data_IF_944879087314
#
_entry.id   IF_944879087314
#
_cell.length_a   1.000
_cell.length_b   1.000
_cell.length_c   1.000
_cell.angle_alpha   90.00
_cell.angle_beta   90.00
_cell.angle_gamma   90.00
#
_symmetry.space_group_name_H-M   'P 1'
#
loop_
_entity.id
_entity.type
_entity.pdbx_description
1 polymer ?
#
# COMPACT_ATOMS: atom_id res chain seq x y z
N UNK A 1 2.50 -44.53 -5.47
CA UNK A 1 3.01 -43.42 -4.87
C UNK A 1 2.79 -43.21 -3.66
N UNK A 2 4.14 -43.30 -2.83
CA UNK A 2 4.29 -43.60 -1.16
C UNK A 2 3.85 -42.16 -0.39
N UNK A 3 3.21 -42.35 0.55
CA UNK A 3 2.74 -41.48 1.58
C UNK A 3 4.18 -40.34 1.77
N UNK A 4 5.07 -40.67 2.60
CA UNK A 4 6.27 -40.76 2.40
C UNK A 4 6.69 -39.66 1.16
N UNK A 5 6.88 -39.92 -0.01
CA UNK A 5 6.96 -39.37 -1.15
C UNK A 5 5.91 -37.96 -1.31
N UNK A 6 5.40 -37.96 -0.84
CA UNK A 6 3.95 -36.46 -1.47
C UNK A 6 4.56 -35.87 0.29
N UNK A 7 4.50 -36.09 1.21
CA UNK A 7 4.89 -35.45 1.80
C UNK A 7 6.36 -34.68 1.97
N UNK A 8 7.19 -35.17 1.39
CA UNK A 8 8.68 -34.58 1.17
C UNK A 8 8.21 -33.59 -0.07
N UNK A 9 7.56 -33.85 -1.06
CA UNK A 9 6.75 -32.89 -2.32
C UNK A 9 6.42 -31.63 -1.36
N UNK A 10 5.60 -32.13 -0.58
CA UNK A 10 4.76 -30.70 0.31
C UNK A 10 5.21 -30.32 0.96
N UNK A 11 6.45 -30.94 1.77
CA UNK A 11 7.39 -29.86 2.77
C UNK A 11 8.43 -28.59 1.65
N UNK A 12 9.02 -29.37 0.89
CA UNK A 12 9.36 -28.82 -0.11
C UNK A 12 8.76 -27.22 -0.89
N UNK A 13 7.74 -27.91 -1.68
CA UNK A 13 6.81 -26.53 -1.73
C UNK A 13 6.85 -25.34 -0.61
N UNK A 14 6.60 -26.01 0.40
CA UNK A 14 6.26 -25.05 1.90
C UNK A 14 7.52 -24.29 1.82
N UNK A 15 8.45 -24.97 1.90
CA UNK A 15 9.93 -24.49 2.00
C UNK A 15 10.50 -23.20 0.75
N UNK A 16 9.79 -23.64 -0.21
CA UNK A 16 10.10 -22.78 -1.70
C UNK A 16 9.00 -21.58 -1.28
N UNK A 17 7.95 -21.78 -1.49
CA UNK A 17 7.20 -20.69 -0.62
C UNK A 17 7.77 -19.59 0.10
N UNK A 18 8.01 -19.98 1.43
CA UNK A 18 8.74 -19.39 2.76
C UNK A 18 9.95 -18.47 1.60
N UNK A 19 10.94 -18.68 1.07
CA UNK A 19 11.96 -18.11 0.62
C UNK A 19 11.72 -16.71 0.04
N UNK A 20 10.06 -15.98 -0.48
CA UNK A 20 9.68 -15.25 -1.44
C UNK A 20 9.84 -13.80 -0.83
N UNK A 21 10.43 -13.02 -0.35
CA UNK A 21 10.62 -11.53 0.01
C UNK A 21 10.25 -10.75 -0.88
N UNK A 22 8.63 -10.38 -0.03
CA UNK A 22 8.04 -9.29 -0.90
C UNK A 22 9.01 -7.70 -1.24
N UNK A 23 10.35 -7.84 -0.89
CA UNK A 23 10.77 -6.33 -0.32
C UNK A 23 11.91 -6.70 -0.87
N UNK A 24 12.25 -7.56 -2.00
CA UNK A 24 14.06 -7.75 -2.58
C UNK A 24 14.36 -6.84 -3.11
N UNK A 25 13.63 -6.02 -3.93
CA UNK A 25 13.90 -4.64 -4.96
C UNK A 25 13.88 -3.47 -3.88
N UNK A 26 13.45 -3.29 -3.11
CA UNK A 26 13.37 -2.50 -2.46
C UNK A 26 15.05 -1.79 -2.06
N UNK A 27 15.37 -0.58 -2.71
CA UNK A 27 16.59 -0.05 -2.00
C UNK A 27 16.87 0.11 -0.88
N UNK A 28 17.95 0.18 -0.24
CA UNK A 28 18.43 -0.08 1.19
C UNK A 28 18.20 1.56 1.60
N UNK A 29 17.16 2.20 2.67
CA UNK A 29 17.00 3.30 3.26
C UNK A 29 15.59 3.61 2.60
N UNK A 30 15.39 3.09 1.81
CA UNK A 30 13.57 2.66 1.46
C UNK A 30 12.91 1.71 2.03
N UNK A 31 11.17 2.53 2.36
CA UNK A 31 10.10 1.58 2.54
C UNK A 31 9.64 0.87 1.29
N UNK A 32 9.26 -0.43 0.96
CA UNK A 32 7.68 -0.91 0.44
C UNK A 32 6.65 -0.40 0.89
N UNK A 33 5.89 0.66 0.31
CA UNK A 33 4.62 1.20 0.60
C UNK A 33 3.65 -0.34 0.41
N UNK A 34 2.92 -0.82 1.56
CA UNK A 34 2.38 -2.09 2.01
C UNK A 34 0.52 -2.00 2.60
N UNK A 35 0.52 -0.90 2.60
CA UNK A 35 -0.97 -0.21 2.74
C UNK A 35 -0.79 1.32 3.09
N UNK A 36 -2.10 1.71 2.33
CA UNK A 36 -2.88 2.87 2.79
C UNK A 36 -4.04 2.94 2.88
N UNK A 37 -4.27 3.61 4.25
CA UNK A 37 -5.77 3.79 4.98
C UNK A 37 -6.21 5.25 5.06
N UNK A 38 -7.17 5.15 4.83
CA UNK A 38 -8.39 6.89 5.73
C UNK A 38 -8.78 6.45 6.68
N UNK A 39 -8.90 7.38 7.78
CA UNK A 39 -9.39 7.13 9.05
C UNK A 39 -10.40 8.15 9.25
N UNK A 40 -11.09 8.67 9.61
CA UNK A 40 -12.16 9.71 9.57
C UNK A 40 -12.71 9.65 11.41
N UNK A 41 -12.88 10.73 12.16
CA UNK A 41 -13.43 10.82 13.22
C UNK A 41 -15.36 11.38 13.14
N UNK A 42 -15.52 11.20 11.97
CA UNK A 42 -16.97 11.63 11.71
C UNK A 42 -17.17 10.31 10.70
N UNK A 43 -18.40 9.80 11.18
CA UNK A 43 -19.07 9.32 10.11
C UNK A 43 -19.90 9.90 8.46
N UNK A 44 -20.06 11.34 8.61
CA UNK A 44 -20.27 11.90 7.62
C UNK A 44 -19.34 11.65 6.33
N UNK A 45 -18.32 12.16 6.73
CA UNK A 45 -16.84 12.05 5.83
C UNK A 45 -16.09 10.53 5.60
N UNK A 46 -17.03 9.90 4.48
CA UNK A 46 -16.59 8.24 4.19
C UNK A 46 -15.28 8.47 4.11
N UNK A 47 -14.49 7.13 4.34
CA UNK A 47 -13.14 7.34 3.42
C UNK A 47 -13.27 6.81 2.20
N UNK A 48 -14.33 6.27 2.29
CA UNK A 48 -14.17 6.05 0.55
C UNK A 48 -13.87 7.04 -0.54
N UNK A 49 -14.63 7.60 -0.05
CA UNK A 49 -15.14 9.87 -0.79
C UNK A 49 -13.52 10.08 -1.18
N UNK A 50 -12.82 10.00 -0.25
CA UNK A 50 -11.43 10.32 0.20
C UNK A 50 -10.30 9.72 -0.66
N UNK A 51 -10.89 8.28 -0.56
CA UNK A 51 -9.36 7.51 -1.38
C UNK A 51 -9.16 7.76 -3.33
N UNK A 52 -9.58 8.95 -3.49
CA UNK A 52 -9.47 9.18 -4.75
C UNK A 52 -8.40 10.20 -4.59
N UNK A 53 -8.18 10.85 -3.40
CA UNK A 53 -7.05 11.91 -3.13
C UNK A 53 -5.66 10.90 -2.96
N UNK A 54 -5.63 10.07 -2.65
CA UNK A 54 -4.21 9.37 -2.94
C UNK A 54 -3.44 9.15 -3.95
N UNK A 55 -2.39 9.72 -3.64
CA UNK A 55 -1.70 9.86 -5.03
C UNK A 55 -0.23 8.31 -4.91
N UNK A 56 -0.47 7.66 -4.20
CA UNK A 56 0.57 6.54 -3.99
C UNK A 56 -0.39 5.26 -3.75
N UNK A 57 -1.03 4.53 -4.53
CA UNK A 57 -1.38 3.45 -4.24
C UNK A 57 -0.70 2.47 -3.82
N UNK A 58 -0.82 1.01 -2.68
CA UNK A 58 0.44 0.51 -2.78
C UNK A 58 -0.22 -1.08 -3.73
N UNK A 59 0.72 -1.89 -4.12
CA UNK A 59 0.64 -3.40 -5.06
C UNK A 59 -0.60 -3.80 -4.41
N UNK A 60 -1.53 -3.91 -5.62
CA UNK A 60 -2.88 -4.67 -5.27
C UNK A 60 -2.22 -5.93 -4.90
N UNK A 61 -3.48 -6.58 -3.72
CA UNK A 61 -3.30 -8.06 -3.10
C UNK A 61 -4.35 -8.50 -3.43
N UNK A 62 -4.25 -9.45 -4.02
CA UNK A 62 -4.81 -11.05 -4.65
C UNK A 62 -5.34 -11.45 -3.31
N UNK A 63 -6.98 -11.23 -3.01
CA UNK A 63 -8.30 -11.71 -2.18
C UNK A 63 -7.56 -10.97 -0.55
N UNK A 64 -6.98 -9.64 -1.08
CA UNK A 64 -6.76 -8.98 0.35
C UNK A 64 -5.18 -9.19 1.54
N UNK A 65 -4.55 -10.73 0.57
CA UNK A 65 -3.75 -11.73 1.47
C UNK A 65 -2.70 -10.60 0.74
N UNK A 66 -2.47 -11.82 -0.14
CA UNK A 66 -1.21 -11.86 -1.28
C UNK A 66 -1.15 -10.89 -2.45
N UNK A 67 -0.26 -10.45 -2.55
CA UNK A 67 0.85 -9.31 -3.85
C UNK A 67 1.33 -9.93 -4.98
N UNK A 68 0.10 -11.19 -5.51
CA UNK A 68 0.70 -11.89 -6.33
C UNK A 68 1.63 -11.18 -7.71
N UNK A 69 1.21 -10.03 -8.16
CA UNK A 69 2.39 -9.56 -8.89
C UNK A 69 3.32 -8.76 -8.60
N UNK A 70 3.60 -8.55 -7.08
CA UNK A 70 4.98 -7.81 -6.59
C UNK A 70 5.65 -9.61 -6.66
N UNK A 71 5.07 -10.36 -6.14
CA UNK A 71 5.94 -11.68 -6.30
C UNK A 71 6.02 -12.29 -7.67
N UNK A 72 5.41 -12.20 -8.50
CA UNK A 72 6.18 -12.57 -9.84
C UNK A 72 7.38 -11.13 -10.27
N UNK A 73 7.00 -9.90 -10.26
CA UNK A 73 7.78 -9.30 -10.46
C UNK A 73 9.51 -9.86 -9.75
N UNK A 74 9.12 -10.09 -8.42
CA UNK A 74 10.71 -10.46 -7.51
C UNK A 74 11.08 -11.82 -7.88
N UNK A 75 10.10 -12.63 -8.39
CA UNK A 75 10.67 -13.90 -9.16
C UNK A 75 11.58 -13.50 -10.45
N UNK A 76 11.66 -12.16 -10.93
CA UNK A 76 12.69 -12.01 -11.61
C UNK A 76 13.83 -11.90 -11.59
N UNK A 77 15.07 -12.35 -12.24
CA UNK A 77 16.14 -12.31 -11.70
C UNK A 77 17.01 -10.72 -11.91
N UNK A 78 17.98 -10.23 -11.14
CA UNK A 78 18.53 -9.13 -11.64
C UNK A 78 19.31 -8.67 -13.16
N UNK A 79 19.26 -9.60 -13.29
CA UNK A 79 19.95 -9.37 -14.77
C UNK A 79 18.68 -9.25 -15.63
N UNK A 80 18.69 -7.97 -16.38
CA UNK A 80 17.16 -7.62 -16.95
C UNK A 80 17.41 -8.04 -18.73
N UNK A 81 18.80 -8.35 -18.84
CA UNK A 81 18.71 -8.57 -20.38
C UNK A 81 17.94 -10.03 -20.91
N UNK A 82 17.92 -10.95 -19.94
CA UNK A 82 17.52 -12.00 -20.15
C UNK A 82 16.35 -12.30 -20.47
N UNK A 83 15.62 -12.88 -21.44
CA UNK A 83 13.94 -12.80 -21.92
C UNK A 83 13.61 -13.05 -20.69
N UNK A 84 13.77 -13.66 -20.37
CA UNK A 84 12.77 -14.71 -18.67
C UNK A 84 12.53 -13.41 -18.12
N UNK A 85 13.23 -13.02 -17.25
CA UNK A 85 13.31 -11.77 -16.50
C UNK A 85 12.45 -10.50 -16.95
N UNK A 86 12.13 -10.18 -18.48
CA UNK A 86 11.82 -9.10 -19.08
C UNK A 86 10.71 -9.46 -18.80
N UNK A 87 10.12 -10.28 -19.10
CA UNK A 87 8.50 -10.97 -19.09
C UNK A 87 8.18 -11.15 -17.64
N UNK A 88 8.89 -12.06 -16.78
CA UNK A 88 8.45 -11.55 -15.67
C UNK A 88 8.34 -10.04 -15.01
N UNK A 89 9.12 -8.77 -15.22
CA UNK A 89 8.99 -8.12 -15.09
C UNK A 89 7.59 -7.24 -15.65
N UNK A 90 7.58 -7.31 -16.92
CA UNK A 90 6.03 -7.28 -17.60
C UNK A 90 4.94 -7.62 -16.85
N UNK A 91 4.91 -8.69 -16.34
CA UNK A 91 3.51 -9.26 -15.80
C UNK A 91 3.94 -9.31 -14.48
N UNK A 92 4.57 -8.76 -13.87
CA UNK A 92 4.78 -8.37 -12.60
C UNK A 92 4.45 -6.67 -12.09
N UNK A 93 4.24 -6.41 -10.67
CA UNK A 93 3.62 -5.13 -10.43
C UNK A 93 5.07 -4.78 -9.75
N UNK A 94 6.35 -3.74 -10.31
CA UNK A 94 6.96 -2.88 -9.72
C UNK A 94 6.85 -3.11 -7.78
N UNK A 95 7.86 -2.78 -7.58
CA UNK A 95 7.54 -2.60 -5.52
C UNK A 95 6.98 -0.89 -5.45
N UNK A 96 5.97 -0.71 -5.06
CA UNK A 96 5.32 0.93 -4.77
C UNK A 96 6.22 1.44 -3.60
N UNK A 97 7.49 1.92 -3.81
CA UNK A 97 7.95 3.16 -2.57
C UNK A 97 7.57 3.98 -2.48
N UNK A 98 7.70 3.72 -1.10
CA UNK A 98 7.15 4.95 0.06
C UNK A 98 7.71 6.20 -0.58
N UNK A 99 7.01 7.21 -0.48
CA UNK A 99 7.30 8.77 -0.70
C UNK A 99 6.80 9.68 -0.11
N UNK A 100 7.82 10.98 1.05
CA UNK A 100 7.19 11.48 1.78
C UNK A 100 6.62 12.61 0.81
N UNK A 101 6.69 13.57 0.06
CA UNK A 101 6.75 14.00 -1.36
C UNK A 101 5.18 14.00 -1.44
N UNK A 102 5.32 12.68 -2.25
CA UNK A 102 3.38 12.40 -2.40
C UNK A 102 2.72 12.20 -1.17
N UNK A 103 3.01 11.71 0.11
CA UNK A 103 2.33 11.57 0.91
C UNK A 103 1.43 13.14 1.44
N UNK A 104 2.77 14.25 1.62
CA UNK A 104 2.21 15.42 1.87
C UNK A 104 1.39 16.12 0.93
N UNK A 105 1.35 16.12 -0.60
CA UNK A 105 0.42 16.05 -1.72
C UNK A 105 -1.24 15.54 -1.14
N UNK A 106 -1.10 14.11 -0.88
CA UNK A 106 -2.26 13.73 -0.40
C UNK A 106 -2.72 14.27 0.97
N UNK A 107 -1.95 14.52 1.75
CA UNK A 107 -2.55 14.94 2.87
C UNK A 107 -3.87 16.68 2.44
N UNK A 108 -2.44 17.59 1.60
CA UNK A 108 -3.12 18.51 1.83
C UNK A 108 -4.44 18.30 0.61
N UNK A 109 -4.76 17.31 -0.29
CA UNK A 109 -5.33 17.43 -1.54
C UNK A 109 -7.13 16.64 -0.40
N UNK A 110 -6.11 15.93 0.83
CA UNK A 110 -7.73 15.36 1.32
C UNK A 110 -7.96 16.47 2.66
N UNK A 111 -7.21 17.35 2.81
CA UNK A 111 -7.63 18.41 3.90
C UNK A 111 -8.70 19.54 2.96
N UNK A 112 -8.48 19.58 1.93
CA UNK A 112 -8.88 20.30 0.93
C UNK A 112 -9.89 20.23 0.43
N UNK A 113 -10.13 18.93 0.34
CA UNK A 113 -11.67 17.96 0.08
C UNK A 113 -12.11 17.90 1.42
N UNK A 114 -12.05 17.87 2.38
CA UNK A 114 -12.82 18.02 3.82
C UNK A 114 -13.17 19.10 3.99
N UNK A 115 -12.26 20.35 3.61
CA UNK A 115 -12.70 21.97 3.79
C UNK A 115 -14.42 22.15 2.94
N UNK A 116 -14.12 21.81 1.45
CA UNK A 116 -15.03 21.75 1.00
C UNK A 116 -16.20 21.22 1.17
N UNK A 117 -16.19 20.03 2.03
CA UNK A 117 -17.39 19.50 2.76
C UNK A 117 -17.95 20.47 3.67
N UNK A 118 -17.44 21.27 4.29
CA UNK A 118 -17.79 22.38 5.16
C UNK A 118 -17.17 22.59 6.41
N UNK A 119 -16.53 21.38 6.59
CA UNK A 119 -15.40 21.07 7.81
C UNK A 119 -13.74 22.13 7.68
N UNK A 120 -14.42 23.33 8.05
CA UNK A 120 -12.99 24.63 7.91
C UNK A 120 -11.52 23.94 8.79
N UNK A 121 -12.83 23.68 10.05
CA UNK A 121 -11.20 23.42 10.55
C UNK A 121 -10.48 21.71 10.60
N UNK A 122 -10.22 21.40 9.13
CA UNK A 122 -10.10 19.92 9.50
C UNK A 122 -8.72 19.82 9.15
N UNK A 123 -7.72 19.29 9.83
CA UNK A 123 -6.62 18.13 9.72
C UNK A 123 -6.50 16.92 9.44
N UNK A 124 -5.07 16.64 9.03
CA UNK A 124 -5.23 15.50 8.33
C UNK A 124 -3.98 15.05 8.94
N UNK A 125 -3.35 13.50 9.54
CA UNK A 125 -2.51 13.69 9.96
C UNK A 125 -1.94 12.07 9.63
N UNK A 126 -0.65 11.87 8.11
CA UNK A 126 -0.03 10.95 7.71
C UNK A 126 0.94 10.35 9.23
N UNK A 127 -0.11 9.59 9.53
CA UNK A 127 0.64 8.56 10.80
C UNK A 127 1.68 7.04 9.87
N UNK A 128 2.47 7.04 10.15
CA UNK A 128 3.56 6.09 9.88
C UNK A 128 4.11 4.92 10.21
N UNK A 129 3.75 3.55 10.33
CA UNK A 129 4.30 2.19 10.53
C UNK A 129 5.32 1.53 10.00
N UNK A 130 6.32 1.45 10.32
CA UNK A 130 7.60 0.77 10.09
C UNK A 130 7.44 -0.48 10.41
N UNK A 131 7.27 -2.02 9.77
CA UNK A 131 7.64 -3.11 10.10
C UNK A 131 8.92 -3.64 9.34
N UNK A 132 9.95 -3.83 9.44
CA UNK A 132 11.04 -4.01 8.61
C UNK A 132 10.96 -3.42 7.21
N UNK A 133 11.24 -3.79 6.04
CA UNK A 133 11.03 -2.66 5.26
C UNK A 133 9.60 -2.66 4.57
N UNK A 134 8.79 -2.34 5.40
CA UNK A 134 7.42 -2.45 5.05
C UNK A 134 6.71 -1.21 5.42
N UNK A 135 5.99 -0.60 5.25
CA UNK A 135 5.48 0.41 5.85
C UNK A 135 4.06 0.48 5.49
N UNK A 136 3.14 0.74 6.38
CA UNK A 136 1.83 1.05 6.37
C UNK A 136 1.73 2.55 6.63
N UNK A 137 0.72 3.09 6.01
CA UNK A 137 0.36 4.61 5.84
C UNK A 137 -1.18 4.38 6.02
N UNK A 138 -1.17 5.48 7.61
CA UNK A 138 -2.86 5.58 7.85
C UNK A 138 -3.09 7.63 8.02
N UNK A 139 -3.93 7.68 7.15
CA UNK A 139 -4.18 9.77 6.87
C UNK A 139 -5.07 9.33 8.44
N UNK A 140 -4.89 9.93 9.40
CA UNK A 140 -6.08 10.29 10.24
C UNK A 140 -6.46 11.47 9.97
N UNK A 141 -8.35 11.58 9.80
CA UNK A 141 -8.46 13.05 8.98
C UNK A 141 -9.50 13.53 10.36
N UNK A 142 -9.60 14.96 11.04
CA UNK A 142 -9.95 15.15 12.10
C UNK A 142 -10.79 16.45 11.60
N UNK A 143 -11.83 15.82 11.62
CA UNK A 143 -12.99 16.97 10.72
C UNK A 143 -12.99 18.39 11.84
N UNK A 144 -13.40 18.37 12.77
CA UNK A 144 -13.82 19.42 13.85
C UNK A 144 -15.08 19.68 13.52
N UNK A 145 -15.64 20.98 13.70
CA UNK A 145 -16.87 21.39 14.03
C UNK A 145 -17.15 21.73 12.57
N UNK A 146 -18.67 21.26 11.92
CA UNK A 146 -18.88 21.73 10.24
C UNK A 146 -19.64 23.50 10.67
N UNK A 147 -18.93 24.20 9.22
CA UNK A 147 -19.44 25.46 9.59
C UNK A 147 -21.25 25.59 9.63
N UNK A 148 -21.31 26.36 10.73
CA UNK A 148 -22.59 26.88 10.50
C UNK A 148 -23.10 27.73 9.94
N UNK A 149 -23.51 28.47 9.28
CA UNK A 149 -24.42 29.70 8.55
C UNK A 149 -25.28 29.98 9.79
N UNK A 150 -25.05 31.16 10.73
CA UNK A 150 -26.17 31.48 11.36
C UNK A 150 -27.42 32.06 10.32
N UNK A 151 -27.99 31.56 10.10
CA UNK A 151 -29.43 32.18 9.63
C UNK A 151 -29.77 33.58 10.34
N UNK A 152 -29.31 34.87 9.72
CA UNK A 152 -29.84 36.01 10.33
C UNK A 152 -31.46 36.08 10.32
#
# INVERSE_FOLDING_TARGET
>A
MNKGFRYAILTTIVLLLASCSSTKYVPDGSYLLDEVRIHTDNKEVKPSNLSMYIRQNPNAKWFSLIKTQLYVYNWSGRDSTRWINRTLRKLGDAPVIYSEEETNRTREEITKAVQNMGYMGALVEPVRQVKKKKMKLVYKVTTGKPYSYLEI
#
